data_IF_732672767860
#
_entry.id   IF_732672767860
#
_cell.length_a   1.000
_cell.length_b   1.000
_cell.length_c   1.000
_cell.angle_alpha   90.00
_cell.angle_beta   90.00
_cell.angle_gamma   90.00
#
_symmetry.space_group_name_H-M   'P 1'
#
loop_
_entity.id
_entity.type
_entity.pdbx_description
1 polymer ?
#
# COMPACT_ATOMS: atom_id res chain seq x y z
N UNK A 1 -15.44 15.87 33.21
CA UNK A 1 -15.54 15.62 32.11
C UNK A 1 -14.37 14.66 31.66
N UNK A 2 -15.04 13.26 31.18
CA UNK A 2 -14.52 11.92 30.77
C UNK A 2 -13.75 12.18 29.43
N UNK A 3 -12.91 12.88 29.22
CA UNK A 3 -12.54 12.86 27.73
C UNK A 3 -11.84 11.09 27.32
N UNK A 4 -12.93 10.62 26.78
CA UNK A 4 -12.83 9.92 26.17
C UNK A 4 -11.52 9.70 25.51
N UNK A 5 -10.49 9.03 25.74
CA UNK A 5 -9.03 8.63 24.76
C UNK A 5 -9.61 8.00 23.65
N UNK A 6 -10.30 8.41 22.65
CA UNK A 6 -10.35 8.05 21.16
C UNK A 6 -9.21 7.33 21.00
N UNK A 7 -9.24 6.08 20.43
CA UNK A 7 -7.77 5.28 20.63
C UNK A 7 -7.67 5.24 18.93
N UNK A 8 -6.47 4.70 18.58
CA UNK A 8 -5.73 4.96 17.53
C UNK A 8 -6.72 4.33 16.12
N UNK A 9 -6.90 4.25 15.24
CA UNK A 9 -7.68 3.66 14.11
C UNK A 9 -7.43 2.35 14.10
N UNK A 10 -8.06 1.74 14.29
CA UNK A 10 -7.66 0.00 14.05
C UNK A 10 -8.16 -0.65 13.03
N UNK A 11 -7.25 -1.52 12.42
CA UNK A 11 -7.91 -2.15 10.72
C UNK A 11 -8.72 -2.39 10.73
N UNK A 12 -9.23 -2.94 11.56
CA UNK A 12 -10.95 -3.53 11.63
C UNK A 12 -11.70 -2.40 11.59
N UNK A 13 -11.85 -1.36 12.32
CA UNK A 13 -12.79 -0.05 12.21
C UNK A 13 -12.35 0.66 10.35
N UNK A 14 -11.12 0.89 10.31
CA UNK A 14 -10.67 1.66 8.81
C UNK A 14 -11.61 0.06 8.24
N UNK A 15 -11.37 -1.28 7.79
CA UNK A 15 -12.02 -2.15 6.95
C UNK A 15 -13.40 -2.28 6.90
N UNK A 16 -13.66 -1.55 8.47
CA UNK A 16 -15.72 -1.86 8.45
C UNK A 16 -16.14 -0.93 7.32
N UNK A 17 -15.13 0.64 7.39
CA UNK A 17 -15.34 1.68 6.98
C UNK A 17 -14.76 1.82 4.90
N UNK A 18 -14.30 0.83 5.07
CA UNK A 18 -13.85 0.41 3.22
C UNK A 18 -14.98 -0.44 3.03
N UNK A 19 -15.76 -1.66 3.59
CA UNK A 19 -16.88 -2.57 3.10
C UNK A 19 -17.75 -1.46 2.92
N UNK A 20 -18.35 -0.25 3.72
CA UNK A 20 -19.63 0.16 3.31
C UNK A 20 -19.62 1.23 1.90
N UNK A 21 -18.09 1.36 1.67
CA UNK A 21 -18.06 2.02 0.56
C UNK A 21 -17.90 0.83 -1.08
N UNK A 22 -17.43 -0.39 -0.30
CA UNK A 22 -16.95 -1.44 -1.68
C UNK A 22 -18.13 -1.75 -2.54
N UNK A 23 -18.08 -1.56 -4.03
CA UNK A 23 -19.11 -2.37 -4.98
C UNK A 23 -18.80 -3.80 -4.55
N UNK A 24 -19.67 -4.78 -5.43
CA UNK A 24 -20.11 -6.28 -5.27
C UNK A 24 -18.76 -6.69 -5.88
N UNK A 25 -18.54 -5.93 -7.39
CA UNK A 25 -17.43 -5.59 -8.06
C UNK A 25 -15.73 -5.75 -7.89
N UNK A 26 -16.04 -4.94 -6.74
CA UNK A 26 -14.56 -3.99 -6.80
C UNK A 26 -13.72 -5.36 -6.01
N UNK A 27 -12.65 -5.28 -6.09
CA UNK A 27 -11.31 -6.65 -5.60
C UNK A 27 -10.27 -5.62 -5.56
N UNK A 28 -9.49 -6.28 -4.28
CA UNK A 28 -8.27 -6.22 -3.85
C UNK A 28 -7.35 -7.38 -3.93
N UNK A 29 -6.33 -7.54 -4.40
CA UNK A 29 -5.39 -9.16 -4.87
C UNK A 29 -4.40 -8.77 -3.92
N UNK A 30 -3.79 -9.76 -3.07
CA UNK A 30 -3.29 -10.20 -2.42
C UNK A 30 -1.74 -10.01 -3.88
N UNK A 31 -0.41 -9.64 -3.83
CA UNK A 31 0.27 -9.71 -4.81
C UNK A 31 1.69 -10.72 -4.26
N UNK A 32 1.84 -11.58 -5.51
CA UNK A 32 3.22 -12.39 -5.32
C UNK A 32 4.59 -11.55 -4.99
N UNK A 33 5.96 -12.39 -5.08
CA UNK A 33 7.08 -12.08 -4.92
C UNK A 33 7.52 -11.16 -6.31
N UNK A 34 6.60 -11.12 -7.15
CA UNK A 34 6.67 -10.19 -8.19
C UNK A 34 5.86 -9.04 -9.18
N UNK A 35 4.85 -8.85 -7.70
CA UNK A 35 4.07 -7.61 -8.20
C UNK A 35 2.61 -8.17 -8.61
N UNK A 36 2.77 -9.59 -8.80
CA UNK A 36 1.76 -10.09 -9.86
C UNK A 36 0.25 -10.41 -8.93
N UNK A 37 -0.83 -10.43 -9.00
CA UNK A 37 -2.46 -11.39 -8.95
C UNK A 37 -2.26 -12.22 -8.42
N UNK A 38 -2.42 -12.92 -7.07
CA UNK A 38 -2.49 -14.21 -6.91
C UNK A 38 -3.71 -14.85 -5.93
N UNK A 39 -4.08 -13.58 -5.24
CA UNK A 39 -5.36 -14.19 -4.65
C UNK A 39 -6.32 -12.94 -4.04
N UNK A 40 -7.37 -13.09 -3.95
CA UNK A 40 -8.05 -12.19 -3.38
C UNK A 40 -7.90 -11.48 -2.09
N UNK A 41 -7.72 -10.34 -1.89
CA UNK A 41 -7.38 -10.13 -0.12
C UNK A 41 -8.58 -9.89 0.99
N UNK A 42 -10.18 -9.56 -0.48
CA UNK A 42 -11.31 -9.03 0.87
C UNK A 42 -11.07 -10.13 1.79
N UNK A 43 -11.32 -11.54 0.55
CA UNK A 43 -11.71 -12.97 2.00
C UNK A 43 -10.57 -13.37 3.13
N UNK A 44 -9.24 -12.97 2.79
CA UNK A 44 -8.30 -13.39 3.48
C UNK A 44 -8.06 -12.23 5.03
N UNK A 45 -8.55 -10.62 4.28
CA UNK A 45 -8.24 -9.71 5.22
C UNK A 45 -7.63 -9.08 5.15
N UNK A 46 -7.39 -7.54 4.69
CA UNK A 46 -6.49 -6.97 4.41
C UNK A 46 -5.43 -6.30 5.85
N UNK A 47 -4.30 -5.84 5.68
CA UNK A 47 -3.50 -6.01 6.95
C UNK A 47 -2.68 -4.67 6.20
N UNK A 48 -2.31 -3.57 7.83
CA UNK A 48 -1.41 -2.54 7.31
C UNK A 48 -0.64 -2.96 6.96
N UNK A 49 0.00 -1.55 5.88
CA UNK A 49 1.98 -2.27 5.66
C UNK A 49 2.03 -2.75 4.87
N UNK A 50 0.98 -4.13 4.07
CA UNK A 50 1.36 -5.24 3.24
C UNK A 50 0.53 -4.39 2.07
N UNK A 51 1.14 -4.70 0.92
CA UNK A 51 1.33 -3.96 -0.59
C UNK A 51 -0.05 -5.10 -1.29
N UNK A 52 -0.47 -4.46 -1.80
CA UNK A 52 -1.90 -4.99 -2.39
C UNK A 52 -1.59 -4.97 -3.61
N UNK A 53 -2.64 -5.49 -4.74
CA UNK A 53 -3.16 -4.89 -6.02
C UNK A 53 -4.74 -4.24 -5.92
N UNK A 54 -5.15 -3.16 -6.00
CA UNK A 54 -6.29 -2.58 -6.30
C UNK A 54 -7.15 -2.15 -7.31
N UNK A 55 -8.26 -2.65 -7.58
CA UNK A 55 -8.94 -1.82 -9.07
C UNK A 55 -9.16 -0.61 -8.45
N UNK A 56 -10.02 0.51 -9.64
CA UNK A 56 -10.09 1.93 -9.23
C UNK A 56 -11.17 1.88 -8.00
N UNK A 57 -12.08 0.74 -7.98
CA UNK A 57 -13.22 1.36 -6.55
C UNK A 57 -12.72 0.78 -5.94
N UNK A 58 -11.88 -0.48 -5.31
CA UNK A 58 -11.56 -0.89 -4.20
C UNK A 58 -10.42 0.66 -3.74
N UNK A 59 -10.18 0.99 -4.66
CA UNK A 59 -8.56 2.41 -4.23
C UNK A 59 -9.39 3.66 -4.01
N UNK A 60 -11.30 3.52 -4.66
CA UNK A 60 -11.71 4.71 -4.51
C UNK A 60 -12.36 4.38 -2.86
N UNK A 61 -12.87 3.57 -2.71
CA UNK A 61 -13.24 2.85 -1.62
C UNK A 61 -12.87 3.13 -0.33
N UNK A 62 -11.10 2.69 -0.53
CA UNK A 62 -10.50 2.71 0.53
C UNK A 62 -9.92 4.26 0.48
N UNK A 63 -10.20 5.16 -0.05
CA UNK A 63 -9.86 6.62 -0.11
C UNK A 63 -11.04 7.01 0.78
N UNK A 64 -12.31 6.80 0.88
CA UNK A 64 -13.56 7.16 1.08
C UNK A 64 -13.84 6.59 2.79
N UNK A 65 -12.88 5.99 2.73
CA UNK A 65 -12.76 5.56 4.28
C UNK A 65 -11.95 6.25 4.69
N UNK A 66 -11.09 6.55 4.49
CA UNK A 66 -10.12 7.94 5.05
C UNK A 66 -11.41 9.18 4.80
N UNK A 67 -11.52 9.51 4.20
CA UNK A 67 -12.23 10.94 4.09
C UNK A 67 -13.28 10.85 5.29
N UNK A 68 -14.22 9.97 5.52
CA UNK A 68 -15.04 9.42 5.99
C UNK A 68 -14.55 9.66 7.81
N UNK A 69 -13.34 8.95 7.73
CA UNK A 69 -12.56 9.12 9.41
C UNK A 69 -12.60 10.87 9.61
N UNK A 70 -12.13 11.42 7.92
CA UNK A 70 -11.70 12.81 8.74
C UNK A 70 -13.13 13.84 9.18
N UNK A 71 -14.07 13.21 8.17
CA UNK A 71 -15.21 14.21 8.62
C UNK A 71 -15.79 13.72 10.01
N UNK A 72 -15.63 12.58 10.38
CA UNK A 72 -15.90 12.23 11.88
C UNK A 72 -15.38 12.61 12.45
N UNK A 73 -13.85 12.88 13.07
CA UNK A 73 -12.86 13.63 13.73
C UNK A 73 -13.31 15.19 13.30
N UNK A 74 -13.64 15.82 12.26
CA UNK A 74 -13.95 17.06 12.14
C UNK A 74 -12.68 18.07 12.21
N UNK A 75 -11.37 17.53 12.32
CA UNK A 75 -10.15 18.35 12.77
C UNK A 75 -9.26 18.00 11.71
N UNK A 76 -8.17 18.30 11.63
CA UNK A 76 -7.19 18.44 11.35
C UNK A 76 -6.68 18.85 9.91
N UNK A 77 -5.88 18.16 9.00
CA UNK A 77 -5.56 18.01 7.53
C UNK A 77 -5.67 17.06 6.83
N UNK A 78 -6.21 16.96 5.45
CA UNK A 78 -6.63 16.15 4.50
C UNK A 78 -5.75 16.47 3.20
N UNK A 79 -4.44 15.85 2.61
CA UNK A 79 -3.94 15.81 1.28
C UNK A 79 -3.99 14.65 0.45
N UNK A 80 -5.18 14.61 -0.68
CA UNK A 80 -5.53 14.41 -1.47
C UNK A 80 -4.51 14.16 -3.02
N UNK A 81 -3.51 13.66 -3.63
CA UNK A 81 -3.20 13.46 -5.23
C UNK A 81 -4.28 12.70 -5.90
N UNK A 82 -4.20 13.15 -7.10
CA UNK A 82 -5.20 12.29 -8.04
C UNK A 82 -4.07 12.36 -9.43
N UNK A 83 -4.09 11.43 -10.30
CA UNK A 83 -3.65 11.35 -11.42
C UNK A 83 -3.98 13.02 -12.52
N UNK A 84 -5.26 13.08 -12.38
CA UNK A 84 -5.87 14.60 -13.03
C UNK A 84 -7.01 14.98 -12.75
N UNK A 85 -6.95 16.34 -12.27
CA UNK A 85 -8.41 16.87 -12.16
C UNK A 85 -9.62 16.34 -12.54
N UNK A 86 -9.43 16.11 -13.40
CA UNK A 86 -10.80 15.61 -14.29
C UNK A 86 -11.38 14.13 -13.38
N UNK A 87 -10.12 13.52 -12.78
CA UNK A 87 -10.82 12.45 -11.69
C UNK A 87 -11.59 12.99 -10.20
N UNK A 88 -11.27 14.72 -9.92
CA UNK A 88 -11.91 15.36 -9.03
C UNK A 88 -13.52 15.25 -8.91
N UNK A 89 -13.96 15.44 -10.41
CA UNK A 89 -14.92 15.99 -10.47
C UNK A 89 -16.36 15.04 -9.80
N UNK A 90 -16.32 13.77 -9.82
CA UNK A 90 -17.01 12.30 -9.20
C UNK A 90 -17.10 13.19 -8.03
N UNK A 91 -16.04 13.72 -7.15
CA UNK A 91 -15.65 13.53 -6.00
C UNK A 91 -15.97 14.89 -4.77
N UNK A 92 -16.32 15.77 -6.05
CA UNK A 92 -16.68 17.24 -5.48
C UNK A 92 -17.42 17.63 -4.50
N UNK A 93 -18.30 17.23 -4.20
CA UNK A 93 -19.33 17.92 -2.97
C UNK A 93 -18.63 17.16 -1.77
N UNK A 94 -17.80 15.96 -2.00
CA UNK A 94 -17.36 15.12 -0.76
C UNK A 94 -15.92 15.72 -0.24
N UNK A 95 -15.04 16.32 -1.26
CA UNK A 95 -14.25 17.54 -0.65
C UNK A 95 -14.24 18.43 -0.74
N UNK A 96 -15.89 19.20 -0.61
CA UNK A 96 -16.37 20.09 0.09
C UNK A 96 -16.76 20.05 1.01
N UNK A 97 -17.03 19.01 1.29
CA UNK A 97 -17.62 18.75 2.64
C UNK A 97 -16.49 18.71 3.71
N UNK A 98 -15.20 18.06 2.55
CA UNK A 98 -13.96 17.55 3.64
C UNK A 98 -13.40 19.43 3.88
N UNK A 99 -13.37 20.20 2.94
CA UNK A 99 -12.93 21.94 2.85
C UNK A 99 -13.64 22.22 4.06
N UNK A 100 -15.16 22.21 4.22
CA UNK A 100 -15.81 23.12 5.16
C UNK A 100 -15.50 22.73 6.80
N UNK A 101 -15.19 21.12 6.88
CA UNK A 101 -15.10 20.78 8.36
C UNK A 101 -13.53 20.51 8.35
N UNK A 102 -12.32 20.37 7.36
CA UNK A 102 -11.36 20.57 8.28
C UNK A 102 -10.56 21.74 8.41
N UNK A 103 -9.18 22.42 8.83
CA UNK A 103 -8.97 23.44 8.80
C UNK A 103 -7.44 23.39 7.44
N UNK A 104 -7.49 22.50 7.00
CA UNK A 104 -6.83 22.33 5.53
C UNK A 104 -7.07 21.49 4.43
N UNK A 105 -7.31 21.08 3.59
CA UNK A 105 -8.15 20.19 2.80
C UNK A 105 -6.85 20.65 1.34
N UNK A 106 -6.11 19.66 0.46
CA UNK A 106 -5.75 19.89 -0.72
C UNK A 106 -5.71 19.03 -1.54
N UNK A 107 -6.00 19.58 -2.63
CA UNK A 107 -5.83 18.47 -4.13
C UNK A 107 -4.64 18.50 -4.69
N UNK A 108 -3.95 17.81 -4.87
CA UNK A 108 -2.94 17.44 -5.89
C UNK A 108 -3.18 17.01 -7.10
N UNK A 109 -3.38 17.25 -8.62
CA UNK A 109 -3.72 17.11 -9.47
C UNK A 109 -2.63 17.40 -10.78
N UNK A 110 -2.58 16.78 -12.03
CA UNK A 110 -2.24 17.12 -13.19
C UNK A 110 -3.34 18.11 -13.62
N UNK A 111 -3.20 19.01 -14.76
CA UNK A 111 -4.51 19.84 -15.41
C UNK A 111 -4.11 21.07 -15.20
N UNK A 112 -5.59 21.34 -15.52
CA UNK A 112 -6.19 22.93 -15.27
C UNK A 112 -7.30 22.60 -13.82
N UNK A 113 -6.86 23.59 -13.11
CA UNK A 113 -7.81 23.47 -12.06
C UNK A 113 -9.14 23.73 -11.91
N UNK A 114 -9.43 23.58 -10.96
CA UNK A 114 -10.88 23.40 -10.89
C UNK A 114 -11.16 25.17 -10.60
N UNK A 115 -12.74 25.38 -10.46
CA UNK A 115 -12.85 27.08 -9.81
C UNK A 115 -12.52 26.67 -8.23
N UNK A 116 -12.25 27.56 -7.73
CA UNK A 116 -11.39 27.69 -6.11
C UNK A 116 -13.73 27.56 -5.61
N UNK A 117 -13.38 26.88 -4.65
CA UNK A 117 -14.53 26.51 -4.08
C UNK A 117 -13.88 26.67 -2.12
N UNK A 118 -14.29 27.66 -1.60
CA UNK A 118 -14.44 27.43 0.27
C UNK A 118 -12.84 27.56 0.38
N UNK A 119 -12.40 26.68 1.17
CA UNK A 119 -11.18 26.43 1.94
C UNK A 119 -10.36 25.44 0.78
N UNK A 120 -10.92 25.06 -0.10
CA UNK A 120 -10.29 23.80 -0.61
C UNK A 120 -9.24 24.53 -1.66
N UNK A 121 -7.75 24.10 -1.47
CA UNK A 121 -6.77 23.94 -2.37
C UNK A 121 -6.52 22.91 -3.20
N UNK A 122 -6.38 23.93 -4.39
CA UNK A 122 -5.90 22.92 -6.11
C UNK A 122 -4.48 23.55 -5.83
N UNK A 123 -3.62 22.14 -5.99
CA UNK A 123 -2.56 22.70 -6.36
C UNK A 123 -1.84 21.64 -7.76
N UNK A 124 -1.90 22.72 -8.96
CA UNK A 124 -1.71 21.98 -10.05
C UNK A 124 0.12 21.43 -9.83
N UNK A 125 0.35 19.92 -10.94
CA UNK A 125 1.54 19.66 -10.59
C UNK A 125 1.62 19.54 -12.43
N UNK A 126 3.09 19.23 -12.71
CA UNK A 126 3.59 18.68 -13.79
C UNK A 126 4.29 17.53 -13.50
N UNK A 127 5.02 17.59 -12.35
CA UNK A 127 5.76 16.57 -11.92
C UNK A 127 5.88 15.09 -12.16
N UNK A 128 6.58 14.37 -13.11
CA UNK A 128 6.56 12.70 -13.86
C UNK A 128 6.02 12.10 -12.49
N UNK A 129 7.16 12.24 -11.38
CA UNK A 129 6.92 11.60 -9.47
C UNK A 129 5.59 11.46 -9.57
N UNK A 130 4.72 12.61 -9.36
CA UNK A 130 3.53 12.32 -8.71
C UNK A 130 2.46 12.08 -9.72
N UNK A 131 2.50 11.69 -11.01
CA UNK A 131 1.62 11.75 -11.89
C UNK A 131 1.17 10.52 -12.01
N UNK A 132 1.60 9.09 -11.62
CA UNK A 132 1.36 7.79 -11.52
C UNK A 132 0.43 7.20 -10.39
N UNK A 133 0.60 8.63 -8.82
CA UNK A 133 0.09 8.16 -7.79
C UNK A 133 -1.23 8.51 -7.31
N UNK A 134 -2.16 7.80 -6.91
CA UNK A 134 -3.61 7.98 -5.95
C UNK A 134 -2.69 7.78 -5.24
N UNK A 135 -3.43 9.05 -4.23
CA UNK A 135 -2.61 9.54 -2.19
C UNK A 135 -4.15 9.88 -1.88
N UNK A 136 -4.60 9.31 -0.75
CA UNK A 136 -5.35 10.22 0.10
C UNK A 136 -4.31 10.00 1.77
N UNK A 137 -4.21 11.56 2.02
CA UNK A 137 -3.84 11.40 3.39
C UNK A 137 -4.15 11.96 4.61
N UNK A 138 -4.80 11.84 5.76
CA UNK A 138 -5.48 12.32 6.92
C UNK A 138 -4.42 12.46 8.04
N UNK A 139 -4.56 13.20 8.39
CA UNK A 139 -4.21 13.18 9.84
C UNK A 139 -4.56 14.69 10.77
N UNK A 140 -5.51 13.59 11.78
CA UNK A 140 -6.12 14.65 12.77
C UNK A 140 -5.36 14.33 13.92
N UNK A 141 -6.21 15.12 15.20
CA UNK A 141 -5.35 14.87 16.65
C UNK A 141 -5.29 13.77 17.32
N UNK A 142 -6.84 12.69 16.68
CA UNK A 142 -6.64 11.65 17.39
C UNK A 142 -6.49 10.47 16.41
N UNK A 143 -6.85 10.54 15.20
CA UNK A 143 -6.10 9.37 14.00
C UNK A 143 -5.61 10.34 12.86
N UNK A 144 -5.39 9.19 12.23
CA UNK A 144 -4.64 9.41 10.89
C UNK A 144 -4.33 8.41 10.44
N UNK A 145 -4.67 8.32 8.76
CA UNK A 145 -4.80 7.34 7.89
C UNK A 145 -3.56 7.62 6.51
N UNK A 146 -3.25 7.20 5.53
CA UNK A 146 -2.94 7.04 4.43
C UNK A 146 -2.91 5.99 3.53
N UNK A 147 -3.56 5.95 2.77
CA UNK A 147 -3.92 5.39 1.19
C UNK A 147 -2.68 6.02 0.01
N UNK A 148 -1.88 4.92 -0.52
CA UNK A 148 -1.04 4.96 -1.39
C UNK A 148 -1.18 4.26 -2.32
N UNK A 149 -1.44 4.51 -3.87
CA UNK A 149 -1.14 3.47 -4.95
C UNK A 149 -0.87 4.12 -6.26
N UNK A 150 0.29 3.37 -6.91
CA UNK A 150 0.99 3.68 -7.98
C UNK A 150 0.04 2.87 -9.35
N UNK A 151 -0.32 3.49 -9.94
CA UNK A 151 -0.87 3.04 -11.22
C UNK A 151 0.55 2.25 -11.88
N UNK A 152 -0.37 0.84 -11.55
CA UNK A 152 0.46 -0.42 -12.53
C UNK A 152 0.17 -1.08 -13.63
N UNK A 153 -0.50 -0.15 -14.52
CA UNK A 153 -1.37 -0.28 -15.82
C UNK A 153 -1.05 0.44 -16.65
N UNK A 154 -1.63 0.40 -17.90
CA UNK A 154 -1.06 1.65 -19.40
C UNK A 154 -2.79 2.30 -18.74
N UNK A 155 -3.74 1.97 -18.44
CA UNK A 155 -5.43 2.29 -18.64
C UNK A 155 -4.95 3.65 -18.41
N UNK A 156 -5.80 4.35 -19.02
CA UNK A 156 -6.49 5.65 -19.75
C UNK A 156 -7.68 6.51 -18.80
N UNK A 157 -8.61 5.36 -18.83
CA UNK A 157 -10.12 5.47 -18.31
C UNK A 157 -9.69 5.01 -16.55
N UNK A 158 -10.49 5.52 -15.79
CA UNK A 158 -10.21 5.80 -14.48
C UNK A 158 -10.55 3.93 -13.94
N UNK A 159 -11.64 3.72 -14.40
CA UNK A 159 -12.37 2.26 -14.12
C UNK A 159 -11.20 1.34 -14.64
N UNK A 160 -10.72 1.64 -15.66
CA UNK A 160 -9.68 0.39 -15.78
C UNK A 160 -8.56 0.00 -14.72
N UNK A 161 -8.02 1.20 -14.44
CA UNK A 161 -6.93 1.12 -13.67
C UNK A 161 -6.82 0.28 -12.46
N UNK A 162 -5.28 0.25 -12.63
CA UNK A 162 -4.96 -0.90 -11.57
C UNK A 162 -3.91 0.12 -10.72
N UNK A 163 -3.65 -0.12 -9.13
CA UNK A 163 -2.78 0.42 -8.95
C UNK A 163 -2.28 -0.65 -7.77
N UNK A 164 -0.74 -0.81 -7.56
CA UNK A 164 -0.24 -1.09 -6.14
C UNK A 164 -0.34 0.00 -5.10
N UNK A 165 -0.65 -0.33 -4.12
CA UNK A 165 -0.36 0.55 -2.93
C UNK A 165 -0.49 -0.35 -1.72
N UNK A 166 -0.47 0.35 -0.40
CA UNK A 166 -0.76 0.26 1.19
C UNK A 166 -1.46 1.16 1.17
N UNK A 167 -1.81 0.54 2.81
CA UNK A 167 -2.30 1.90 3.74
C UNK A 167 -1.81 1.60 4.90
N UNK A 168 -1.66 3.01 5.80
CA UNK A 168 -1.40 2.73 6.95
C UNK A 168 -2.03 3.94 8.00
N UNK A 169 -1.74 3.62 9.22
CA UNK A 169 -2.28 4.73 10.50
C UNK A 169 -0.75 5.24 11.24
N UNK A 170 0.37 4.71 10.66
CA UNK A 170 1.81 4.83 11.65
C UNK A 170 2.06 6.06 11.38
N UNK A 171 2.09 7.15 12.11
CA UNK A 171 2.57 8.55 11.85
C UNK A 171 3.54 8.87 11.43
N UNK A 172 4.89 7.83 11.90
CA UNK A 172 6.32 8.08 11.11
C UNK A 172 5.95 7.53 10.08
N UNK A 173 5.60 6.83 9.28
CA UNK A 173 5.24 6.70 8.01
C UNK A 173 4.50 7.49 7.10
N UNK A 174 3.51 7.74 7.88
CA UNK A 174 2.67 8.72 7.10
C UNK A 174 3.71 10.45 7.23
N UNK A 175 4.00 10.76 7.89
CA UNK A 175 4.76 12.08 8.29
C UNK A 175 6.41 11.91 6.66
N UNK A 176 6.98 10.18 6.23
CA UNK A 176 7.83 10.75 5.73
C UNK A 176 7.23 10.51 4.17
N UNK A 177 5.69 9.87 3.72
CA UNK A 177 5.49 10.11 2.87
C UNK A 177 4.86 11.27 2.06
N UNK A 178 4.45 12.00 3.31
CA UNK A 178 3.91 13.48 3.57
C UNK A 178 5.04 14.32 2.31
N UNK A 179 6.58 14.66 3.39
CA UNK A 179 7.53 14.89 3.03
C UNK A 179 8.05 14.69 1.54
N UNK A 180 8.02 13.20 1.28
CA UNK A 180 8.47 12.67 -0.24
C UNK A 180 7.38 13.52 -1.31
N UNK A 181 6.23 13.26 -0.82
CA UNK A 181 5.30 14.41 -1.55
C UNK A 181 5.51 15.83 -1.70
N UNK A 182 5.78 16.87 -0.71
CA UNK A 182 6.28 17.53 -0.37
C UNK A 182 7.54 18.44 -1.50
N UNK A 183 8.43 17.56 -1.01
CA UNK A 183 9.62 17.12 -1.74
C UNK A 183 9.40 17.14 -3.77
N UNK A 184 9.26 16.52 -3.56
CA UNK A 184 8.66 16.08 -5.44
C UNK A 184 7.69 17.33 -5.85
N UNK A 185 6.64 18.15 -4.55
CA UNK A 185 5.78 19.27 -5.57
C UNK A 185 7.13 20.49 -5.74
N UNK A 186 7.86 20.66 -4.79
CA UNK A 186 9.18 21.80 -4.84
C UNK A 186 10.36 21.61 -5.65
N UNK A 187 10.13 20.28 -6.31
CA UNK A 187 11.22 20.08 -7.24
C UNK A 187 12.48 19.64 -6.83
N UNK A 188 12.75 18.94 -5.70
CA UNK A 188 13.64 18.80 -4.94
C UNK A 188 13.75 17.07 -5.03
N UNK A 189 13.16 16.36 -5.43
CA UNK A 189 12.96 15.08 -5.56
C UNK A 189 11.63 14.98 -6.90
N UNK A 190 12.85 13.40 -7.40
CA UNK A 190 12.49 13.41 -8.67
C UNK A 190 11.41 11.45 -8.43
N UNK A 191 11.23 10.97 -7.33
CA UNK A 191 10.17 10.06 -6.88
C UNK A 191 10.01 9.94 -5.85
N UNK A 192 9.24 8.99 -5.43
CA UNK A 192 8.45 8.69 -3.84
C UNK A 192 9.51 7.92 -3.54
N UNK A 193 10.48 7.86 -2.35
CA UNK A 193 11.41 7.58 -2.11
C UNK A 193 10.41 6.69 -0.90
N UNK A 194 10.06 6.48 -0.21
CA UNK A 194 9.27 6.09 0.92
C UNK A 194 8.53 4.83 0.12
N UNK A 195 7.81 4.91 -0.69
CA UNK A 195 6.75 4.41 -1.16
C UNK A 195 7.43 3.01 -1.53
N UNK A 196 8.94 3.42 -2.52
CA UNK A 196 9.63 2.54 -3.30
C UNK A 196 10.62 1.38 -2.46
N UNK A 197 10.62 2.09 -1.19
CA UNK A 197 11.67 1.32 -0.05
C UNK A 197 10.62 0.54 0.27
N UNK A 198 9.19 0.83 0.71
CA UNK A 198 8.70 -0.46 0.73
C UNK A 198 7.93 -1.21 0.55
N UNK A 199 7.85 -0.74 -1.22
CA UNK A 199 7.71 -1.95 -2.16
C UNK A 199 8.88 -2.86 -1.92
N UNK A 200 10.28 -2.65 -1.99
CA UNK A 200 10.99 -3.53 -2.25
C UNK A 200 11.11 -4.40 -1.03
N UNK A 201 10.99 -4.10 -0.23
CA UNK A 201 10.86 -4.55 1.48
C UNK A 201 9.68 -5.74 0.99
N UNK A 202 8.83 -5.12 0.65
CA UNK A 202 7.41 -5.98 1.01
C UNK A 202 7.74 -7.41 -0.03
N UNK A 203 8.20 -6.59 -0.91
CA UNK A 203 8.37 -8.02 -2.29
C UNK A 203 9.43 -8.72 -2.03
N UNK A 204 10.71 -8.77 -1.29
CA UNK A 204 11.54 -9.15 -0.50
C UNK A 204 11.28 -9.74 0.56
N UNK A 205 9.98 -10.08 1.10
CA UNK A 205 9.32 -10.67 2.11
C UNK A 205 8.70 -11.55 1.79
N UNK A 206 7.85 -11.34 0.74
CA UNK A 206 6.89 -12.06 0.06
C UNK A 206 8.06 -13.08 -0.50
N UNK A 207 9.14 -12.73 -1.47
CA UNK A 207 10.39 -13.61 -1.68
C UNK A 207 10.87 -14.99 -0.62
N UNK A 208 10.95 -14.17 0.36
CA UNK A 208 11.62 -15.00 1.55
C UNK A 208 10.31 -16.34 1.86
N UNK A 209 8.94 -15.70 2.17
CA UNK A 209 7.92 -16.86 2.53
C UNK A 209 8.02 -17.40 1.23
N UNK A 210 7.93 -17.57 -0.12
CA UNK A 210 7.58 -18.25 -1.03
C UNK A 210 8.75 -19.27 -0.93
N UNK A 211 10.22 -18.80 -0.76
CA UNK A 211 11.36 -19.62 -0.34
C UNK A 211 11.40 -20.82 0.74
N UNK A 212 10.43 -20.37 1.59
CA UNK A 212 10.18 -21.05 2.82
C UNK A 212 9.54 -21.95 2.99
N UNK A 213 8.25 -21.65 1.91
CA UNK A 213 7.07 -22.66 1.61
C UNK A 213 7.90 -23.48 0.63
N UNK A 214 8.52 -23.64 -0.10
CA UNK A 214 8.97 -24.07 -1.31
C UNK A 214 9.58 -25.38 -0.20
N UNK A 215 10.72 -24.78 0.56
CA UNK A 215 11.44 -25.71 1.42
C UNK A 215 10.96 -26.46 2.84
N UNK A 216 9.33 -26.32 3.08
CA UNK A 216 8.65 -26.54 4.31
C UNK A 216 8.18 -28.17 3.16
N UNK A 217 7.43 -27.72 1.56
CA UNK A 217 6.84 -28.75 0.56
C UNK A 217 7.95 -30.08 0.83
N UNK A 218 9.23 -29.51 -0.02
CA UNK A 218 10.48 -30.11 0.12
C UNK A 218 10.52 -31.32 0.94
N UNK A 219 10.67 -30.64 2.17
CA UNK A 219 10.88 -31.47 3.42
C UNK A 219 10.05 -32.87 3.80
N UNK A 220 8.07 -31.70 3.62
CA UNK A 220 7.51 -32.67 4.28
C UNK A 220 7.04 -33.56 2.96
N UNK A 221 7.38 -33.68 1.56
CA UNK A 221 7.13 -34.47 0.68
C UNK A 221 8.62 -35.42 0.81
N UNK A 222 9.53 -35.22 1.07
CA UNK A 222 10.75 -36.31 1.80
C UNK A 222 10.19 -37.16 3.06
N UNK A 223 9.83 -36.63 3.99
CA UNK A 223 9.40 -37.04 5.17
C UNK A 223 8.28 -38.08 4.96
N UNK A 224 7.23 -37.57 4.02
CA UNK A 224 6.01 -38.78 2.99
C UNK A 224 6.51 -40.43 2.24
N UNK A 225 7.67 -39.49 1.54
CA UNK A 225 7.95 -40.66 0.97
C UNK A 225 8.82 -41.37 1.80
N UNK A 226 10.02 -41.14 2.84
CA UNK A 226 10.46 -42.11 3.85
C UNK A 226 9.38 -42.88 4.49
N UNK A 227 7.88 -42.52 4.78
CA UNK A 227 7.34 -43.20 5.50
C UNK A 227 6.60 -44.14 4.52
N UNK A 228 6.43 -43.79 3.52
CA UNK A 228 5.83 -44.90 2.45
C UNK A 228 7.04 -45.79 2.18
N UNK A 229 8.14 -45.29 1.68
CA UNK A 229 9.07 -45.65 1.11
C UNK A 229 9.97 -47.14 2.07
N UNK A 230 9.65 -47.05 3.49
CA UNK A 230 10.92 -47.52 4.42
C UNK A 230 12.14 -47.46 4.21
N UNK A 231 12.75 -48.64 4.30
CA UNK A 231 14.68 -48.85 3.91
C UNK A 231 14.79 -48.38 2.73
N UNK A 232 13.96 -48.08 1.21
CA UNK A 232 14.30 -48.05 -0.08
C UNK A 232 14.42 -46.32 -0.37
N UNK A 233 14.24 -45.27 0.56
CA UNK A 233 14.38 -43.90 0.72
C UNK A 233 16.06 -43.77 1.73
N UNK A 234 17.29 -43.74 1.27
CA UNK A 234 18.13 -43.55 2.19
C UNK A 234 18.45 -42.29 3.03
N UNK A 235 18.29 -42.46 4.61
CA UNK A 235 18.21 -41.51 5.20
C UNK A 235 19.73 -40.21 4.62
N UNK A 236 20.69 -40.55 4.17
CA UNK A 236 21.83 -39.38 3.66
C UNK A 236 21.13 -39.03 2.19
N UNK A 237 19.66 -39.30 1.49
CA UNK A 237 19.01 -38.73 0.18
C UNK A 237 18.29 -37.68 1.17
N UNK A 238 17.33 -37.77 2.41
CA UNK A 238 16.72 -37.11 3.20
C UNK A 238 17.80 -36.11 3.93
N UNK A 239 19.36 -36.03 4.25
CA UNK A 239 19.88 -35.23 4.90
C UNK A 239 20.62 -34.35 3.93
N UNK A 240 20.69 -34.54 2.70
CA UNK A 240 21.15 -33.68 1.36
C UNK A 240 20.06 -32.82 0.78
N UNK A 241 19.05 -33.25 0.96
CA UNK A 241 17.64 -32.38 0.46
C UNK A 241 17.67 -31.34 1.94
N UNK A 242 17.60 -31.43 2.81
CA UNK A 242 17.27 -31.12 4.09
C UNK A 242 18.54 -29.76 4.24
N UNK A 243 19.78 -30.38 3.94
CA UNK A 243 20.76 -29.25 4.03
C UNK A 243 21.01 -28.68 2.87
N UNK A 244 20.54 -28.56 1.85
CA UNK A 244 20.51 -27.95 0.71
C UNK A 244 18.95 -27.38 1.05
N UNK A 245 18.29 -27.15 1.89
CA UNK A 245 16.88 -26.38 2.02
C UNK A 245 17.41 -25.43 2.72
N UNK A 246 18.00 -26.07 4.01
CA UNK A 246 18.90 -24.72 4.92
C UNK A 246 20.08 -23.90 4.38
N UNK A 247 20.73 -24.50 3.07
CA UNK A 247 21.86 -23.52 2.79
C UNK A 247 20.97 -22.43 1.65
N UNK A 248 19.95 -22.96 0.94
CA UNK A 248 19.05 -21.77 0.32
C UNK A 248 18.31 -21.01 1.32
N UNK A 249 18.05 -20.97 2.32
CA UNK A 249 17.67 -20.18 3.56
C UNK A 249 18.81 -19.33 4.16
N UNK A 250 20.20 -19.77 4.29
CA UNK A 250 20.72 -19.39 4.63
C UNK A 250 21.52 -18.56 3.71
N UNK A 251 21.69 -18.97 2.71
CA UNK A 251 22.21 -17.56 1.29
C UNK A 251 20.82 -16.56 1.64
N UNK A 252 19.72 -16.91 1.55
CA UNK A 252 18.74 -15.99 1.43
C UNK A 252 18.54 -14.90 2.87
N UNK A 253 19.22 -15.37 3.63
CA UNK A 253 19.50 -14.55 5.11
C UNK A 253 20.48 -13.64 5.27
N UNK A 254 21.54 -14.21 4.61
CA UNK A 254 23.33 -13.60 4.06
C UNK A 254 22.80 -12.79 2.81
N UNK A 255 21.66 -12.57 2.20
CA UNK A 255 21.57 -11.97 1.22
C UNK A 255 20.56 -10.35 1.52
N UNK A 256 19.73 -10.65 2.62
CA UNK A 256 18.89 -9.96 3.02
C UNK A 256 19.54 -8.55 3.45
N UNK A 257 20.83 -8.36 4.14
CA UNK A 257 20.91 -7.01 3.98
C UNK A 257 21.73 -6.26 3.04
N UNK A 258 21.85 -6.88 2.02
CA UNK A 258 22.28 -6.71 0.87
C UNK A 258 21.24 -6.22 -0.07
N UNK A 259 20.22 -6.65 0.05
CA UNK A 259 18.17 -6.71 -0.51
C UNK A 259 17.92 -5.59 -0.02
N UNK A 260 18.03 -5.51 1.53
CA UNK A 260 17.77 -3.69 1.86
C UNK A 260 18.71 -2.55 1.55
N UNK A 261 20.03 -3.41 1.34
CA UNK A 261 21.01 -2.20 1.19
C UNK A 261 20.81 -1.82 -0.34
N UNK A 262 20.47 -2.82 -1.22
CA UNK A 262 20.78 -2.27 -2.81
C UNK A 262 19.29 -1.76 -3.09
N UNK A 263 18.45 -2.06 -2.46
CA UNK A 263 16.95 -1.37 -2.37
C UNK A 263 17.62 0.13 -2.05
N UNK A 264 18.62 0.77 -1.25
CA UNK A 264 19.43 1.47 -0.79
C UNK A 264 20.05 2.33 -1.97
N UNK A 265 21.16 1.57 -2.50
CA UNK A 265 22.23 1.64 -3.49
C UNK A 265 21.56 2.18 -4.75
N UNK A 266 20.52 1.67 -5.39
CA UNK A 266 19.68 1.96 -6.54
C UNK A 266 19.13 3.23 -6.77
N UNK A 267 18.40 3.73 -5.07
CA UNK A 267 18.04 4.98 -5.07
C UNK A 267 19.15 6.05 -4.98
N UNK A 268 20.41 5.46 -5.13
CA UNK A 268 22.09 6.88 -5.24
C UNK A 268 22.72 6.92 -6.74
N UNK A 269 21.92 6.39 -7.70
CA UNK A 269 22.44 5.97 -9.22
C UNK A 269 21.11 7.06 -9.93
#
# INVERSE_FOLDING_TARGET
MIVLKKKPLSNEDFLRHVRDYLPMDASVWNTDEKGKPCSCAMSTGMVEHHFYRFDAEAMLAASHAIEEVALEEANGFLLATMQEFKYFEPHRERYWQLAATLRDTRVIAKGKRPPRHGHLKFVATNHKALAPFWTVLYRGHHCQALLIGRQADGAKTFEHKRFDGFYTFNPGLIARVRRDIEEVLAGGAWWMKEFERLLAIDRTAKRLDAEFTRGHKAVESALRKLQIAGNRYEARRFAADLEKSLHRLKLLTGQLPNLVSAAHSRLAA
#
